data_IF_627106408521
#
_entry.id   IF_627106408521
#
_cell.length_a   1.000
_cell.length_b   1.000
_cell.length_c   1.000
_cell.angle_alpha   90.00
_cell.angle_beta   90.00
_cell.angle_gamma   90.00
#
_symmetry.space_group_name_H-M   'P 1'
#
loop_
_entity.id
_entity.type
_entity.pdbx_description
1 polymer ?
#
# COMPACT_ATOMS: atom_id res chain seq x y z
N UNK A 1 10.21 9.39 -17.13
CA UNK A 1 9.01 9.93 -17.17
C UNK A 1 8.02 9.32 -17.85
N UNK A 2 7.15 8.12 -17.45
CA UNK A 2 6.14 7.43 -18.11
C UNK A 2 4.71 7.79 -18.42
N UNK A 3 4.59 8.39 -19.80
CA UNK A 3 3.22 8.67 -19.74
C UNK A 3 2.15 7.39 -19.23
N UNK A 4 1.63 7.37 -17.90
CA UNK A 4 0.28 6.97 -17.85
C UNK A 4 -0.63 7.40 -18.38
N UNK A 5 -0.93 6.37 -19.65
CA UNK A 5 -1.73 6.34 -20.48
C UNK A 5 -2.80 5.51 -19.32
N UNK A 6 -4.50 6.52 -19.15
CA UNK A 6 -5.76 5.35 -18.77
C UNK A 6 -5.60 4.46 -19.75
N UNK A 7 -5.86 2.99 -19.11
CA UNK A 7 -6.19 2.07 -19.25
C UNK A 7 -7.65 2.25 -20.67
N UNK A 8 -8.39 2.89 -20.13
CA UNK A 8 -9.65 4.05 -20.73
C UNK A 8 -9.21 4.78 -22.29
N UNK A 9 -7.72 5.17 -22.12
CA UNK A 9 -7.66 5.74 -23.16
C UNK A 9 -6.79 4.86 -24.05
N UNK A 10 -6.45 3.55 -23.86
CA UNK A 10 -5.97 2.73 -24.51
C UNK A 10 -7.26 1.83 -25.17
N UNK A 11 -8.31 1.48 -24.97
CA UNK A 11 -8.92 0.78 -24.93
C UNK A 11 -10.01 1.66 -26.17
N UNK A 12 -10.00 3.15 -25.79
CA UNK A 12 -10.52 3.84 -26.29
C UNK A 12 -9.98 3.94 -27.83
N UNK A 13 -8.66 3.91 -28.02
CA UNK A 13 -7.69 4.09 -28.54
C UNK A 13 -7.52 3.16 -30.04
N UNK A 14 -7.92 1.75 -29.04
CA UNK A 14 -8.14 0.46 -29.45
C UNK A 14 -8.99 0.30 -30.65
N UNK A 15 -9.95 0.32 -30.04
CA UNK A 15 -11.70 -0.16 -30.81
C UNK A 15 -11.83 1.10 -31.60
N UNK A 16 -11.60 2.34 -31.54
CA UNK A 16 -11.25 3.10 -32.62
C UNK A 16 -10.53 2.87 -33.93
N UNK A 17 -9.17 2.48 -33.40
CA UNK A 17 -8.60 1.73 -34.92
C UNK A 17 -9.19 0.63 -35.36
N UNK A 18 -9.61 -0.54 -34.23
CA UNK A 18 -10.61 -1.37 -35.04
C UNK A 18 -11.14 -1.14 -35.84
N UNK A 19 -12.67 -0.13 -35.20
CA UNK A 19 -13.74 -0.01 -36.10
C UNK A 19 -13.73 0.33 -37.19
N UNK A 20 -12.22 1.61 -37.34
CA UNK A 20 -12.00 2.29 -38.56
C UNK A 20 -11.77 1.15 -39.38
N UNK A 21 -10.69 0.66 -39.36
CA UNK A 21 -10.66 -0.83 -40.04
C UNK A 21 -11.44 -1.31 -40.81
N UNK A 22 -12.49 -1.92 -39.66
CA UNK A 22 -13.31 -2.49 -40.32
C UNK A 22 -14.65 -1.97 -41.13
N UNK A 23 -14.51 -0.57 -40.87
CA UNK A 23 -15.48 -0.10 -41.56
C UNK A 23 -15.01 -0.23 -43.45
N UNK A 24 -13.68 0.36 -43.44
CA UNK A 24 -13.11 0.08 -44.58
C UNK A 24 -12.65 -1.33 -45.38
N UNK A 25 -12.67 -1.91 -44.46
CA UNK A 25 -13.27 -3.58 -44.84
C UNK A 25 -14.56 -3.85 -45.42
N UNK A 26 -15.57 -3.43 -44.73
CA UNK A 26 -16.82 -3.29 -44.88
C UNK A 26 -17.50 -2.51 -46.46
N UNK A 27 -16.61 -1.15 -46.23
CA UNK A 27 -16.78 -0.47 -47.58
C UNK A 27 -16.56 -1.15 -48.91
N UNK A 28 -14.97 -1.51 -48.59
CA UNK A 28 -14.75 -2.50 -50.00
C UNK A 28 -15.60 -3.74 -50.37
N UNK A 29 -15.97 -4.41 -49.37
CA UNK A 29 -16.99 -5.39 -50.06
C UNK A 29 -18.07 -4.90 -50.11
N UNK A 30 -18.65 -3.86 -50.17
CA UNK A 30 -20.31 -3.04 -50.65
C UNK A 30 -19.91 -2.86 -51.79
N UNK A 31 -18.56 -1.97 -52.41
CA UNK A 31 -18.16 -1.68 -53.43
C UNK A 31 -17.94 -3.14 -54.66
N UNK A 32 -17.69 -4.00 -54.14
CA UNK A 32 -18.05 -5.62 -54.83
C UNK A 32 -19.09 -5.89 -55.24
N UNK A 33 -19.97 -6.17 -54.28
CA UNK A 33 -21.26 -6.02 -54.04
C UNK A 33 -22.27 -4.99 -55.42
N UNK A 34 -21.65 -3.45 -55.11
CA UNK A 34 -22.07 -2.86 -56.35
C UNK A 34 -22.03 -2.77 -57.75
N UNK A 35 -20.57 -3.48 -57.82
CA UNK A 35 -20.13 -3.81 -59.27
C UNK A 35 -20.68 -5.23 -59.82
N UNK A 36 -21.07 -6.13 -58.59
CA UNK A 36 -21.67 -7.36 -59.64
C UNK A 36 -23.13 -7.21 -59.54
N UNK A 37 -23.69 -5.84 -58.67
CA UNK A 37 -25.09 -5.51 -59.21
C UNK A 37 -25.16 -5.12 -60.47
N UNK A 38 -24.50 -4.16 -60.81
CA UNK A 38 -24.18 -3.21 -62.33
C UNK A 38 -23.87 -3.99 -62.84
N UNK A 39 -23.18 -5.29 -63.33
CA UNK A 39 -22.76 -6.65 -63.96
C UNK A 39 -23.75 -6.90 -65.19
N UNK A 40 -23.42 -6.36 -66.01
CA UNK A 40 -24.42 -6.79 -67.67
C UNK A 40 -23.73 -8.04 -67.71
N UNK A 41 -24.29 -9.20 -68.33
CA UNK A 41 -23.93 -10.22 -68.63
C UNK A 41 -25.23 -10.34 -69.87
N UNK A 42 -24.16 -10.49 -70.61
CA UNK A 42 -24.42 -10.99 -72.33
C UNK A 42 -25.29 -12.62 -72.31
N UNK A 43 -26.26 -12.82 -72.58
CA UNK A 43 -27.00 -13.92 -71.97
C UNK A 43 -26.86 -15.21 -73.23
N UNK A 44 -26.36 -15.05 -74.61
CA UNK A 44 -25.63 -15.50 -75.58
C UNK A 44 -24.73 -15.97 -75.60
N UNK A 45 -23.52 -15.20 -74.78
CA UNK A 45 -22.04 -15.41 -75.22
C UNK A 45 -21.98 -15.22 -73.48
N UNK A 46 -22.40 -15.00 -72.84
CA UNK A 46 -21.96 -14.93 -71.37
C UNK A 46 -20.86 -14.29 -70.74
N UNK A 47 -20.79 -13.05 -71.37
CA UNK A 47 -20.08 -11.98 -71.62
C UNK A 47 -20.68 -10.83 -70.61
N UNK A 48 -19.38 -10.93 -69.61
CA UNK A 48 -19.76 -10.06 -68.54
C UNK A 48 -18.66 -8.56 -69.09
N UNK A 49 -19.99 -7.46 -69.15
CA UNK A 49 -18.93 -6.47 -69.82
C UNK A 49 -18.40 -5.28 -68.90
N UNK A 50 -18.31 -5.71 -67.27
CA UNK A 50 -17.33 -5.39 -66.62
C UNK A 50 -16.79 -6.01 -65.90
N UNK A 51 -16.63 -7.15 -66.32
CA UNK A 51 -15.40 -8.31 -65.50
C UNK A 51 -14.39 -7.77 -65.27
N UNK A 52 -13.23 -7.20 -65.57
CA UNK A 52 -11.77 -6.66 -65.20
C UNK A 52 -11.99 -5.24 -64.31
N UNK A 53 -13.20 -4.73 -64.05
CA UNK A 53 -13.85 -3.54 -63.10
C UNK A 53 -13.96 -4.46 -61.64
N UNK A 54 -15.10 -5.98 -61.90
CA UNK A 54 -15.35 -6.69 -61.10
C UNK A 54 -14.53 -7.08 -60.38
N UNK A 55 -13.30 -7.47 -60.80
CA UNK A 55 -11.85 -8.41 -60.42
C UNK A 55 -11.02 -7.12 -59.99
N UNK A 56 -10.80 -6.70 -60.59
CA UNK A 56 -10.22 -5.42 -59.64
C UNK A 56 -10.93 -4.98 -58.16
N UNK A 57 -11.83 -4.85 -58.41
CA UNK A 57 -12.76 -4.48 -56.91
C UNK A 57 -12.86 -5.87 -55.66
N UNK A 58 -12.63 -6.70 -56.16
CA UNK A 58 -11.98 -8.07 -55.19
C UNK A 58 -10.86 -8.33 -54.61
N UNK A 59 -9.59 -7.65 -55.75
CA UNK A 59 -8.33 -7.63 -55.45
C UNK A 59 -8.22 -6.44 -54.02
N UNK A 60 -9.11 -5.42 -54.30
CA UNK A 60 -8.63 -4.27 -53.92
C UNK A 60 -9.61 -4.60 -52.25
N UNK A 61 -10.71 -5.49 -52.13
CA UNK A 61 -11.59 -5.89 -51.03
C UNK A 61 -10.58 -7.12 -50.75
N UNK A 62 -10.11 -8.10 -51.01
CA UNK A 62 -9.18 -8.67 -50.39
C UNK A 62 -8.12 -7.81 -49.84
N UNK A 63 -6.98 -6.87 -49.95
CA UNK A 63 -5.86 -5.85 -49.57
C UNK A 63 -6.45 -4.95 -48.36
N UNK A 64 -8.08 -4.55 -48.29
CA UNK A 64 -8.28 -4.28 -47.29
C UNK A 64 -8.95 -4.45 -45.89
N UNK A 65 -9.18 -6.01 -46.71
CA UNK A 65 -9.66 -6.75 -45.36
C UNK A 65 -8.62 -7.46 -44.68
N UNK A 66 -7.47 -7.93 -45.38
CA UNK A 66 -5.94 -8.55 -44.98
C UNK A 66 -5.57 -7.12 -44.20
N UNK A 67 -5.38 -5.94 -44.38
CA UNK A 67 -4.83 -5.02 -43.90
C UNK A 67 -6.12 -4.68 -42.20
N UNK A 68 -7.14 -4.72 -42.76
CA UNK A 68 -8.19 -4.45 -41.34
C UNK A 68 -8.08 -5.77 -40.46
N UNK A 69 -7.83 -6.86 -40.54
CA UNK A 69 -7.19 -8.28 -39.96
C UNK A 69 -5.93 -8.28 -39.56
N UNK A 70 -5.11 -7.55 -39.96
CA UNK A 70 -3.56 -7.36 -39.31
C UNK A 70 -3.53 -5.99 -38.56
N UNK A 71 -4.55 -5.09 -38.32
CA UNK A 71 -4.77 -3.95 -37.56
C UNK A 71 -4.92 -4.46 -36.34
N UNK A 72 -6.48 -5.08 -36.64
CA UNK A 72 -6.91 -5.11 -35.44
C UNK A 72 -6.06 -6.15 -34.80
N UNK A 73 -5.68 -7.47 -35.27
CA UNK A 73 -4.75 -8.53 -34.39
C UNK A 73 -3.53 -7.78 -34.07
N UNK A 74 -2.86 -7.01 -33.82
CA UNK A 74 -1.97 -6.15 -33.79
C UNK A 74 -2.10 -5.35 -32.89
N UNK A 75 -3.82 -4.66 -32.47
CA UNK A 75 -4.48 -3.39 -31.76
C UNK A 75 -4.91 -4.90 -30.43
N UNK A 76 -5.22 -5.51 -30.67
CA UNK A 76 -5.79 -6.60 -29.73
C UNK A 76 -4.48 -7.31 -28.86
N UNK A 77 -3.61 -7.90 -29.56
CA UNK A 77 -2.69 -7.56 -29.30
C UNK A 77 -1.97 -6.70 -28.39
N UNK A 78 -1.32 -6.11 -28.56
CA UNK A 78 -1.53 -4.59 -27.97
C UNK A 78 -2.06 -4.54 -26.50
N UNK A 79 -3.13 -4.85 -26.53
CA UNK A 79 -4.38 -4.50 -25.59
C UNK A 79 -4.06 -5.86 -24.50
N UNK A 80 -4.03 -6.86 -25.03
CA UNK A 80 -3.65 -7.86 -24.19
C UNK A 80 -2.20 -7.69 -23.47
N UNK A 81 -1.33 -7.69 -24.03
CA UNK A 81 0.34 -7.24 -23.56
C UNK A 81 0.07 -6.19 -22.31
N UNK A 82 -1.24 -5.33 -22.41
CA UNK A 82 -1.29 -3.99 -21.35
C UNK A 82 -2.61 -4.40 -20.15
N UNK A 83 -3.12 -5.38 -20.49
CA UNK A 83 -3.95 -5.99 -19.30
C UNK A 83 -2.99 -7.00 -18.58
N UNK A 84 -2.28 -7.87 -19.09
CA UNK A 84 -1.47 -8.75 -18.40
C UNK A 84 -0.23 -7.92 -17.43
N UNK A 85 0.20 -6.48 -17.76
CA UNK A 85 1.14 -6.29 -17.56
C UNK A 85 0.18 -5.38 -15.61
N UNK A 86 -1.12 -5.04 -16.02
CA UNK A 86 -2.34 -4.59 -15.19
C UNK A 86 -1.93 -5.54 -14.20
N UNK A 87 -2.78 -6.95 -14.97
CA UNK A 87 -3.09 -8.02 -13.99
C UNK A 87 -1.32 -8.01 -12.55
N UNK A 88 -0.42 -7.64 -13.68
CA UNK A 88 0.75 -7.99 -12.74
C UNK A 88 0.97 -7.05 -11.74
N UNK A 89 0.78 -5.66 -11.84
CA UNK A 89 0.78 -4.78 -10.90
C UNK A 89 -0.45 -5.10 -9.85
N UNK A 90 -1.31 -5.01 -10.45
CA UNK A 90 -2.85 -5.07 -9.18
C UNK A 90 -1.43 -6.18 -8.19
N UNK A 91 -1.34 -7.35 -8.54
CA UNK A 91 -1.57 -8.52 -7.82
C UNK A 91 0.47 -8.12 -7.02
N UNK A 92 1.08 -7.44 -7.33
CA UNK A 92 2.36 -6.97 -6.61
C UNK A 92 1.70 -5.70 -5.58
N UNK A 93 0.89 -4.86 -5.83
CA UNK A 93 -0.12 -3.70 -5.09
C UNK A 93 -0.51 -4.14 -4.30
N UNK A 94 -1.22 -5.83 -4.09
CA UNK A 94 -2.14 -6.63 -3.08
C UNK A 94 -1.00 -7.38 -2.10
N UNK A 95 0.04 -8.07 -2.68
CA UNK A 95 0.87 -8.15 -1.80
C UNK A 95 1.78 -7.21 -1.15
N UNK A 96 1.99 -5.69 -1.55
CA UNK A 96 2.42 -4.72 -0.92
C UNK A 96 1.86 -3.89 0.45
N UNK A 97 0.79 -4.31 -0.10
CA UNK A 97 -0.72 -4.17 0.66
C UNK A 97 -0.62 -4.60 2.05
N UNK A 98 -0.98 -5.93 1.93
CA UNK A 98 -0.67 -7.13 2.95
C UNK A 98 0.50 -7.11 4.02
N UNK A 99 1.67 -7.01 3.05
CA UNK A 99 2.57 -6.66 3.55
C UNK A 99 3.03 -5.32 4.73
N UNK A 100 2.53 -4.01 4.04
CA UNK A 100 2.35 -3.04 4.73
C UNK A 100 1.48 -3.28 6.43
N UNK A 101 0.17 -3.78 6.13
CA UNK A 101 -0.84 -4.03 6.81
C UNK A 101 -0.97 -4.88 8.28
N UNK A 102 0.61 -6.13 7.73
CA UNK A 102 0.70 -6.55 8.76
C UNK A 102 1.58 -6.24 9.77
N UNK A 103 3.00 -5.20 9.23
CA UNK A 103 4.17 -4.52 9.30
C UNK A 103 3.30 -3.39 10.41
N UNK A 104 2.33 -2.76 9.76
CA UNK A 104 1.41 -2.12 10.54
C UNK A 104 0.64 -2.39 12.00
N UNK A 105 0.25 -3.66 12.06
CA UNK A 105 -0.55 -4.59 13.33
C UNK A 105 0.69 -4.75 14.00
N UNK A 106 2.07 -4.97 13.25
CA UNK A 106 3.31 -5.45 14.45
C UNK A 106 3.46 -4.06 15.15
N UNK A 107 3.36 -3.11 14.57
CA UNK A 107 4.10 -1.86 14.91
C UNK A 107 2.93 -1.48 16.49
N UNK A 108 1.51 -1.98 16.11
CA UNK A 108 1.11 -1.18 17.12
C UNK A 108 0.73 -2.35 18.19
N UNK A 109 1.08 -3.56 18.21
CA UNK A 109 1.17 -4.50 19.21
C UNK A 109 2.66 -3.70 19.81
N UNK A 110 3.87 -3.60 19.30
CA UNK A 110 5.15 -3.11 20.38
C UNK A 110 4.44 -1.76 20.76
N UNK A 111 4.06 -0.40 20.32
CA UNK A 111 3.22 0.34 20.98
C UNK A 111 2.82 -0.05 21.99
N UNK A 112 2.15 -1.06 21.71
CA UNK A 112 0.90 -0.80 23.30
C UNK A 112 1.72 -2.23 24.25
N UNK A 113 2.56 -2.96 23.81
CA UNK A 113 3.65 -3.45 25.03
C UNK A 113 4.76 -2.56 25.94
N UNK A 114 5.02 -1.68 24.83
CA UNK A 114 6.28 -0.29 24.94
C UNK A 114 5.43 0.70 26.26
N UNK A 115 3.72 1.23 25.82
CA UNK A 115 2.77 1.64 27.03
C UNK A 115 2.91 1.06 28.15
N UNK A 116 2.80 -0.42 27.77
CA UNK A 116 2.66 -1.13 29.45
C UNK A 116 3.63 -1.32 30.02
N UNK A 117 5.09 -1.76 29.32
CA UNK A 117 6.01 -1.24 30.18
C UNK A 117 6.81 -0.32 30.58
N UNK A 118 5.93 1.03 29.95
CA UNK A 118 6.52 2.48 30.53
C UNK A 118 5.59 2.44 31.52
N UNK A 119 4.38 2.31 32.05
CA UNK A 119 3.26 2.04 32.90
C UNK A 119 3.66 1.25 33.93
N UNK A 120 4.27 0.35 34.12
CA UNK A 120 4.67 -0.66 34.91
C UNK A 120 6.39 0.03 35.62
N UNK A 121 6.99 0.52 34.61
CA UNK A 121 8.43 1.06 35.44
C UNK A 121 7.48 2.32 36.21
N UNK A 122 7.13 3.20 35.55
CA UNK A 122 6.47 3.94 36.62
C UNK A 122 6.21 4.05 37.61
N UNK A 123 5.27 2.95 37.77
CA UNK A 123 4.66 2.54 38.75
C UNK A 123 6.08 1.83 39.79
N UNK A 124 6.90 1.12 39.64
CA UNK A 124 8.36 0.70 40.19
C UNK A 124 9.06 1.92 40.90
N UNK A 125 9.06 3.29 39.77
CA UNK A 125 9.35 4.02 40.17
C UNK A 125 9.00 4.64 41.41
N UNK A 126 8.17 5.03 41.17
CA UNK A 126 6.99 5.70 42.36
C UNK A 126 7.21 4.76 43.80
N UNK A 127 7.03 3.71 43.77
CA UNK A 127 7.55 2.22 45.09
C UNK A 127 8.69 2.43 45.13
N UNK A 128 9.62 2.83 44.49
CA UNK A 128 11.08 3.03 44.69
C UNK A 128 11.61 4.23 45.07
N UNK A 129 10.77 5.60 45.04
CA UNK A 129 10.70 6.58 45.61
C UNK A 129 10.17 6.54 47.33
N UNK A 130 9.05 6.43 47.19
CA UNK A 130 8.23 5.84 48.69
C UNK A 130 9.35 5.42 49.46
N UNK A 131 10.00 4.13 49.09
CA UNK A 131 10.31 3.17 49.79
C UNK A 131 11.75 3.93 50.33
N UNK A 132 12.86 4.51 49.60
CA UNK A 132 13.74 5.79 49.84
C UNK A 132 13.10 6.65 51.24
N UNK A 133 11.51 7.33 50.40
CA UNK A 133 11.50 8.44 51.74
C UNK A 133 11.64 8.09 52.91
N UNK A 134 10.58 6.51 52.99
CA UNK A 134 10.50 6.04 54.54
C UNK A 134 11.48 5.67 55.17
N UNK A 135 12.51 5.25 53.86
CA UNK A 135 14.28 4.77 54.68
C UNK A 135 14.74 5.95 55.22
N UNK A 136 14.97 7.07 54.58
CA UNK A 136 15.29 8.45 55.13
C UNK A 136 14.63 8.91 56.30
N UNK A 137 13.24 8.69 56.09
CA UNK A 137 12.40 9.31 57.83
C UNK A 137 12.94 8.05 58.80
N UNK A 138 13.44 6.82 58.29
CA UNK A 138 13.84 5.86 59.91
C UNK A 138 15.42 6.32 60.29
N UNK A 139 16.23 6.80 59.18
CA UNK A 139 17.31 7.25 59.66
C UNK A 139 17.72 8.43 59.87
N UNK A 140 16.60 9.05 59.66
CA UNK A 140 16.29 10.85 60.73
C UNK A 140 15.85 10.19 62.22
N UNK A 141 15.10 9.87 62.30
CA UNK A 141 14.44 8.95 63.42
C UNK A 141 15.23 8.04 64.50
N UNK A 142 16.49 7.32 63.50
CA UNK A 142 17.53 6.37 64.33
C UNK A 142 18.57 7.40 64.85
N UNK A 143 19.47 8.73 64.20
CA UNK A 143 19.96 9.26 64.39
C UNK A 143 19.66 10.24 65.32
N UNK A 144 18.37 11.23 65.60
CA UNK A 144 17.85 11.54 66.91
C UNK A 144 18.02 10.57 67.77
N UNK A 145 17.54 9.59 67.70
CA UNK A 145 17.57 8.20 69.32
C UNK A 145 18.45 8.51 69.55
N UNK A 146 19.80 8.37 68.60
CA UNK A 146 21.21 8.24 69.15
C UNK A 146 21.76 9.55 69.92
N UNK A 147 21.55 10.66 69.48
CA UNK A 147 21.51 12.23 70.03
C UNK A 147 20.84 12.14 71.44
N UNK A 148 19.52 11.73 71.49
CA UNK A 148 18.68 11.76 72.79
C UNK A 148 19.23 10.60 73.28
N UNK A 149 19.80 9.58 73.25
CA UNK A 149 21.02 9.10 74.00
C UNK A 149 21.96 9.16 74.77
N UNK A 150 23.00 9.91 73.53
CA UNK A 150 23.99 10.27 74.12
C UNK A 150 24.17 11.72 74.88
N UNK A 151 22.73 12.83 74.86
CA UNK A 151 22.28 13.73 76.01
C UNK A 151 21.60 12.61 77.32
N UNK A 152 21.00 11.98 77.16
CA UNK A 152 20.36 11.27 78.49
C UNK A 152 21.46 10.48 79.31
N UNK A 153 22.61 10.02 78.44
CA UNK A 153 23.66 9.62 78.73
C UNK A 153 24.63 10.98 79.66
N UNK A 154 24.24 11.15 79.05
CA UNK A 154 24.60 12.96 79.40
C UNK A 154 24.62 13.92 80.90
N UNK A 155 23.36 14.12 80.98
CA UNK A 155 22.47 14.15 81.99
C UNK A 155 22.48 12.97 82.92
N UNK A 156 21.96 11.51 83.16
CA UNK A 156 22.34 10.80 83.81
C UNK A 156 23.62 10.96 84.43
N UNK A 157 24.54 10.96 83.86
CA UNK A 157 26.01 11.29 84.37
C UNK A 157 25.87 12.48 85.08
N UNK A 158 25.35 13.75 84.48
CA UNK A 158 24.97 14.96 85.17
C UNK A 158 24.07 15.14 86.72
N UNK A 159 23.68 13.97 86.79
CA UNK A 159 22.35 13.74 87.81
C UNK A 159 22.82 12.87 88.78
N UNK A 160 23.52 11.80 88.06
CA UNK A 160 24.96 10.94 89.56
C UNK A 160 25.88 11.79 89.53
N UNK A 161 26.51 12.78 89.23
CA UNK A 161 27.30 13.20 89.93
C UNK A 161 27.42 14.64 90.82
N UNK A 162 26.16 14.86 91.37
CA UNK A 162 25.94 15.39 92.44
C UNK A 162 25.97 14.90 93.58
N UNK A 163 27.23 15.30 94.16
CA UNK A 163 28.25 14.76 95.57
C UNK A 163 27.02 14.72 96.36
N UNK A 164 26.68 13.57 97.13
CA UNK A 164 26.19 13.75 98.34
C UNK A 164 27.45 13.79 99.29
N UNK A 165 28.13 14.70 99.68
CA UNK A 165 29.00 15.36 100.75
C UNK A 165 28.16 16.25 101.35
N UNK A 166 27.32 16.05 102.69
CA UNK A 166 28.10 15.00 103.85
C UNK A 166 29.00 16.45 104.95
N UNK A 167 27.75 15.87 105.42
CA UNK A 167 28.01 16.42 107.16
C UNK A 167 27.47 15.95 108.56
N UNK A 168 28.30 14.80 109.23
CA UNK A 168 27.68 14.17 110.17
C UNK A 168 28.30 15.29 111.37
N UNK A 169 27.05 15.51 112.50
CA UNK A 169 27.02 15.41 113.61
C UNK A 169 25.43 14.21 114.09
#
# INVERSE_FOLDING_TARGET
>A
MGQSYSLEDILKNTAEAIVASLKDGISSLNRVYESLIEADVDPATGQCSNFDYIREQIVQARVHLERSEQTASSELKSLDESLERLIQDEGKLDCEKRSIEAHLENLRTEQASNEKLLTETQGALELAKENLNTKKKKLEKKEKMKLGAEIATGVGVAMSLIPVIGGIA
#
